data_IF_051217640222
#
_entry.id   IF_051217640222
#
_cell.length_a   1.000
_cell.length_b   1.000
_cell.length_c   1.000
_cell.angle_alpha   90.00
_cell.angle_beta   90.00
_cell.angle_gamma   90.00
#
_symmetry.space_group_name_H-M   'P 1'
#
loop_
_entity.id
_entity.type
_entity.pdbx_description
1 polymer ?
#
# COMPACT_ATOMS: atom_id res chain seq x y z
N UNK A 1 -54.14 -23.34 1.96
CA UNK A 1 -52.87 -22.60 1.79
C UNK A 1 -52.33 -22.00 0.38
N UNK A 2 -52.69 -20.51 0.19
CA UNK A 2 -52.34 -19.93 -0.85
C UNK A 2 -50.41 -19.52 -0.58
N UNK A 3 -49.84 -20.13 -1.78
CA UNK A 3 -48.26 -19.43 -1.96
C UNK A 3 -48.28 -18.18 -2.66
N UNK A 4 -47.99 -16.65 -2.57
CA UNK A 4 -47.58 -16.05 -2.64
C UNK A 4 -46.33 -16.27 -3.43
N UNK A 5 -46.20 -16.18 -4.65
CA UNK A 5 -44.81 -15.75 -4.99
C UNK A 5 -44.84 -14.44 -5.75
N UNK A 6 -43.51 -13.55 -4.55
CA UNK A 6 -43.80 -12.10 -4.99
C UNK A 6 -42.08 -11.50 -5.73
N UNK A 7 -42.48 -11.85 -6.70
CA UNK A 7 -40.89 -11.31 -8.08
C UNK A 7 -40.97 -9.63 -7.32
N UNK A 8 -39.62 -9.48 -6.97
CA UNK A 8 -39.24 -8.52 -6.98
C UNK A 8 -38.04 -8.02 -7.64
N UNK A 9 -38.80 -6.97 -8.42
CA UNK A 9 -38.00 -6.29 -9.60
C UNK A 9 -37.02 -5.27 -8.93
N UNK A 10 -35.79 -5.63 -8.87
CA UNK A 10 -34.32 -4.38 -8.45
C UNK A 10 -34.58 -3.87 -9.49
N UNK A 11 -34.65 -2.27 -9.96
CA UNK A 11 -34.23 -1.66 -10.98
C UNK A 11 -33.04 -0.85 -10.84
N UNK A 12 -32.17 -1.33 -11.60
CA UNK A 12 -30.34 -0.70 -11.05
C UNK A 12 -30.94 0.01 -12.02
N UNK A 13 -30.84 1.60 -11.18
CA UNK A 13 -30.43 2.94 -11.86
C UNK A 13 -28.64 3.19 -11.63
N UNK A 14 -27.99 2.41 -12.52
CA UNK A 14 -26.72 2.83 -13.17
C UNK A 14 -26.71 4.09 -13.96
N UNK A 15 -25.94 5.24 -12.71
CA UNK A 15 -25.83 6.73 -13.64
C UNK A 15 -24.75 6.83 -13.12
N UNK A 16 -23.30 6.61 -13.18
CA UNK A 16 -22.62 8.23 -12.22
C UNK A 16 -21.30 8.43 -13.54
N UNK A 17 -21.60 9.25 -14.00
CA UNK A 17 -20.89 10.05 -15.26
C UNK A 17 -19.30 10.33 -14.48
N UNK A 18 -18.67 9.20 -15.50
CA UNK A 18 -17.01 9.83 -15.01
C UNK A 18 -17.29 11.17 -15.87
N UNK A 19 -16.81 12.23 -15.47
CA UNK A 19 -15.80 13.24 -16.26
C UNK A 19 -15.28 13.98 -15.14
N UNK A 20 -14.01 13.99 -14.88
CA UNK A 20 -12.88 14.98 -14.72
C UNK A 20 -11.63 14.82 -14.97
N UNK A 21 -11.20 14.19 -16.49
CA UNK A 21 -9.70 14.59 -17.03
C UNK A 21 -10.00 15.72 -16.54
N UNK A 22 -8.95 15.91 -15.74
CA UNK A 22 -7.98 17.70 -15.45
C UNK A 22 -6.64 17.17 -15.82
N UNK A 23 -6.27 18.01 -17.13
CA UNK A 23 -5.36 18.30 -17.73
C UNK A 23 -4.87 19.38 -18.22
N UNK A 24 -4.29 19.79 -17.36
CA UNK A 24 -3.66 21.12 -17.25
C UNK A 24 -2.51 21.14 -17.76
N UNK A 25 -2.18 21.27 -18.98
CA UNK A 25 -0.46 21.78 -19.17
C UNK A 25 -0.39 23.09 -18.89
N UNK A 26 0.90 23.52 -18.21
CA UNK A 26 1.20 25.07 -18.32
C UNK A 26 2.88 25.01 -18.27
N UNK A 27 3.53 26.03 -19.12
CA UNK A 27 4.43 25.85 -19.92
C UNK A 27 5.89 25.69 -18.71
N UNK A 28 6.75 25.26 -19.30
CA UNK A 28 8.25 24.89 -19.12
C UNK A 28 8.92 26.46 -19.24
N UNK A 29 9.46 27.41 -17.42
CA UNK A 29 10.16 28.18 -17.47
C UNK A 29 11.57 27.27 -17.32
N UNK A 30 12.52 27.10 -18.53
CA UNK A 30 14.17 27.06 -18.15
C UNK A 30 14.24 27.64 -16.83
N UNK A 31 14.61 27.00 -16.03
CA UNK A 31 15.82 27.53 -15.13
C UNK A 31 16.71 26.66 -14.98
N UNK A 32 18.02 27.14 -15.60
CA UNK A 32 19.49 26.89 -15.88
C UNK A 32 20.28 27.24 -14.64
N UNK A 33 20.35 26.42 -13.55
CA UNK A 33 21.17 26.11 -12.49
C UNK A 33 21.90 24.83 -11.77
N UNK A 34 22.70 24.78 -12.55
CA UNK A 34 24.51 23.78 -11.76
C UNK A 34 23.52 22.27 -11.63
N UNK A 35 24.09 21.85 -12.48
CA UNK A 35 24.15 20.29 -12.77
C UNK A 35 24.95 20.21 -11.41
N UNK A 36 24.67 19.25 -10.22
CA UNK A 36 24.88 18.72 -9.53
C UNK A 36 23.93 17.34 -9.57
N UNK A 37 24.47 16.29 -10.74
CA UNK A 37 24.20 14.97 -10.60
C UNK A 37 24.96 14.22 -9.32
N UNK A 38 23.94 14.54 -8.50
CA UNK A 38 23.84 13.82 -7.16
C UNK A 38 23.50 12.37 -8.07
N UNK A 39 24.34 11.02 -8.28
CA UNK A 39 23.52 10.09 -8.30
C UNK A 39 22.32 9.19 -7.54
N UNK A 40 21.04 9.88 -8.30
CA UNK A 40 20.10 9.71 -7.25
C UNK A 40 19.40 8.08 -7.56
N UNK A 41 20.22 7.14 -7.00
CA UNK A 41 20.08 6.11 -6.30
C UNK A 41 18.70 6.05 -6.01
N UNK A 42 17.60 5.28 -5.72
CA UNK A 42 16.38 5.45 -5.20
C UNK A 42 16.75 4.69 -3.79
N UNK A 43 15.86 6.33 -3.16
CA UNK A 43 16.44 6.00 -1.59
C UNK A 43 15.52 4.70 -1.02
N UNK A 44 16.80 3.56 -0.29
CA UNK A 44 15.79 2.53 -0.11
C UNK A 44 14.64 2.94 1.24
N UNK A 45 14.01 2.26 1.66
CA UNK A 45 13.40 2.47 2.73
C UNK A 45 13.97 2.17 4.24
N UNK A 46 14.71 3.41 5.47
CA UNK A 46 14.47 2.81 6.62
C UNK A 46 13.72 2.01 7.23
N UNK A 47 13.99 0.84 7.73
CA UNK A 47 13.18 0.15 8.43
C UNK A 47 13.53 -0.34 9.48
N UNK A 48 14.85 0.15 10.26
CA UNK A 48 15.46 -0.79 11.39
C UNK A 48 14.76 -0.07 12.56
N UNK A 49 14.05 0.90 12.65
CA UNK A 49 13.75 1.40 13.92
C UNK A 49 11.97 0.22 14.23
N UNK A 50 11.69 0.32 12.94
CA UNK A 50 10.11 -0.50 13.14
C UNK A 50 10.04 -2.25 12.97
N UNK A 51 11.53 -2.71 12.45
CA UNK A 51 11.61 -4.06 13.14
C UNK A 51 11.84 -3.81 14.43
N UNK A 52 12.76 -3.44 15.08
CA UNK A 52 13.28 -3.06 16.61
C UNK A 52 11.96 -3.29 17.33
N UNK A 53 11.36 -2.20 17.21
CA UNK A 53 10.13 -2.18 17.95
C UNK A 53 8.69 -3.38 18.25
N UNK A 54 9.07 -3.91 16.43
CA UNK A 54 8.63 -5.40 16.63
C UNK A 54 9.06 -6.25 17.23
N UNK A 55 10.28 -6.34 17.03
CA UNK A 55 10.67 -7.72 17.91
C UNK A 55 11.08 -6.94 20.06
N UNK A 56 10.58 -5.86 20.12
CA UNK A 56 10.32 -5.67 21.55
C UNK A 56 9.09 -5.90 21.78
N UNK A 57 8.21 -6.14 20.89
CA UNK A 57 7.61 -7.05 21.27
C UNK A 57 5.86 -5.58 21.49
N UNK A 58 6.37 -4.97 20.41
CA UNK A 58 5.51 -3.32 20.49
C UNK A 58 4.97 -3.29 19.11
N UNK A 59 4.10 -4.72 18.22
CA UNK A 59 4.32 -4.51 17.14
C UNK A 59 2.95 -3.09 16.64
N UNK A 60 2.20 -2.28 17.62
CA UNK A 60 1.61 -1.30 17.05
C UNK A 60 2.49 -0.24 16.68
N UNK A 61 3.42 0.08 17.49
CA UNK A 61 4.32 0.97 17.22
C UNK A 61 5.27 0.73 15.81
N UNK A 62 5.54 -0.47 15.36
CA UNK A 62 6.12 -0.70 14.12
C UNK A 62 5.09 -0.41 13.01
N UNK A 63 3.72 -1.26 13.38
CA UNK A 63 2.56 -0.66 11.99
C UNK A 63 2.60 0.98 11.48
N UNK A 64 2.94 1.62 12.60
CA UNK A 64 2.64 3.38 12.25
C UNK A 64 3.99 3.51 11.28
N UNK A 65 5.06 2.96 11.49
CA UNK A 65 6.54 3.31 11.27
C UNK A 65 6.38 2.62 9.96
N UNK A 66 6.12 2.12 9.51
CA UNK A 66 5.96 1.04 8.62
C UNK A 66 4.83 1.49 7.37
N UNK A 67 3.90 1.56 8.17
CA UNK A 67 2.53 2.72 6.99
C UNK A 67 3.35 4.26 6.52
N UNK A 68 3.73 4.87 6.79
CA UNK A 68 4.47 5.66 6.83
C UNK A 68 5.71 5.62 5.67
N UNK A 69 6.64 4.13 6.00
CA UNK A 69 7.16 3.80 4.59
C UNK A 69 6.49 3.42 3.61
N UNK A 70 5.43 2.93 3.73
CA UNK A 70 3.93 2.49 2.68
C UNK A 70 3.99 3.82 1.93
N UNK A 71 3.81 4.93 2.35
CA UNK A 71 3.32 6.04 1.97
C UNK A 71 4.52 6.37 0.93
N UNK A 72 5.80 6.44 1.13
CA UNK A 72 7.13 7.36 0.54
C UNK A 72 7.44 5.70 -0.46
N UNK A 73 7.11 4.29 -0.56
CA UNK A 73 7.75 3.16 -0.59
C UNK A 73 6.51 2.00 -1.22
N UNK A 74 5.49 2.54 -1.76
CA UNK A 74 4.32 1.75 -1.91
C UNK A 74 4.23 0.31 -2.39
N UNK A 75 5.54 0.08 -3.10
CA UNK A 75 5.64 -1.59 -4.24
C UNK A 75 6.96 -2.15 -3.49
N UNK A 76 7.09 -1.48 -2.45
CA UNK A 76 8.59 -2.24 -2.03
C UNK A 76 8.30 -3.41 -1.39
N UNK A 77 8.55 -4.15 -1.64
CA UNK A 77 8.72 -5.80 -1.30
C UNK A 77 8.74 -6.18 0.52
N UNK A 78 9.74 -5.19 1.14
CA UNK A 78 10.39 -5.28 1.86
C UNK A 78 9.79 -4.55 3.07
N UNK A 79 9.05 -3.54 2.55
CA UNK A 79 7.72 -2.39 3.26
C UNK A 79 6.56 -3.15 3.56
N UNK A 80 5.78 -3.63 2.29
CA UNK A 80 5.19 -4.97 2.30
C UNK A 80 5.17 -6.02 3.16
N UNK A 81 6.26 -6.75 2.91
CA UNK A 81 6.59 -7.91 4.01
C UNK A 81 6.51 -7.66 5.19
N UNK A 82 7.17 -6.53 5.99
CA UNK A 82 7.55 -6.29 6.92
C UNK A 82 6.06 -5.88 8.07
N UNK A 83 5.51 -5.10 7.34
CA UNK A 83 4.15 -4.39 7.40
C UNK A 83 3.53 -5.78 7.65
N UNK A 84 3.44 -6.50 7.05
CA UNK A 84 2.61 -7.84 7.15
C UNK A 84 2.83 -8.70 8.41
N UNK A 85 4.24 -8.70 8.51
CA UNK A 85 4.97 -9.27 9.68
C UNK A 85 4.18 -8.52 11.32
N UNK A 86 4.70 -7.26 10.86
CA UNK A 86 3.83 -6.34 12.27
C UNK A 86 2.40 -6.42 12.68
N UNK A 87 1.64 -6.82 11.27
CA UNK A 87 0.22 -7.06 11.65
C UNK A 87 -0.09 -8.28 12.26
N UNK A 88 1.03 -9.47 11.85
CA UNK A 88 0.73 -10.99 12.14
C UNK A 88 0.87 -10.77 13.79
N UNK A 89 2.06 -10.15 14.26
CA UNK A 89 2.39 -9.77 15.57
C UNK A 89 1.18 -9.67 16.31
N UNK A 90 0.37 -8.48 15.49
CA UNK A 90 -0.81 -7.67 15.85
C UNK A 90 -1.95 -8.35 16.44
N UNK A 91 -1.73 -9.89 15.72
CA UNK A 91 -3.05 -10.58 15.48
C UNK A 91 -3.96 -9.91 14.36
N UNK A 92 -4.06 -8.72 13.66
CA UNK A 92 -4.47 -8.46 12.31
C UNK A 92 -4.42 -9.83 11.03
N UNK A 93 -4.46 -10.91 11.35
CA UNK A 93 -4.29 -11.75 10.17
C UNK A 93 -5.04 -11.49 8.99
N UNK A 94 -5.81 -11.13 8.78
CA UNK A 94 -6.49 -10.58 7.40
C UNK A 94 -5.94 -9.68 6.78
N UNK A 95 -5.45 -8.32 7.63
CA UNK A 95 -4.69 -7.09 6.62
C UNK A 95 -2.89 -7.89 6.67
N UNK A 96 -2.75 -8.83 7.98
CA UNK A 96 -0.96 -9.41 7.41
C UNK A 96 -1.30 -10.15 5.71
N UNK A 97 -2.45 -11.23 5.95
CA UNK A 97 -2.68 -11.97 4.40
C UNK A 97 -2.36 -11.16 3.34
N UNK A 98 -3.37 -9.66 4.01
CA UNK A 98 -3.05 -8.93 2.26
C UNK A 98 -1.79 -8.20 1.77
N UNK A 99 -1.53 -7.52 2.95
CA UNK A 99 0.24 -7.40 3.09
C UNK A 99 1.12 -7.85 1.86
N UNK A 100 1.02 -9.42 2.56
CA UNK A 100 1.81 -10.34 1.55
C UNK A 100 1.33 -10.50 0.92
N UNK A 101 -0.24 -10.73 0.13
CA UNK A 101 -0.24 -10.86 -1.26
C UNK A 101 0.09 -9.87 -1.73
N UNK A 102 0.12 -8.64 -1.67
CA UNK A 102 0.37 -7.46 -2.23
C UNK A 102 1.98 -7.60 -2.51
N UNK A 103 2.79 -7.99 -1.93
CA UNK A 103 4.40 -8.10 -1.54
C UNK A 103 4.46 -9.34 -2.75
N UNK A 104 4.31 -10.74 -3.05
CA UNK A 104 4.04 -11.57 -3.99
C UNK A 104 3.80 -10.83 -5.37
N UNK A 105 2.20 -9.85 -5.46
CA UNK A 105 2.38 -9.53 -6.34
C UNK A 105 3.16 -8.06 -6.86
N UNK A 106 3.86 -7.29 -6.04
CA UNK A 106 4.97 -6.86 -6.39
C UNK A 106 6.12 -7.67 -6.72
N UNK A 107 6.46 -9.42 -6.90
CA UNK A 107 7.63 -9.78 -7.25
C UNK A 107 8.53 -10.18 -6.24
N UNK A 108 7.94 -10.46 -5.26
CA UNK A 108 8.51 -10.87 -3.69
C UNK A 108 8.42 -12.07 -3.94
N UNK A 109 10.22 -12.51 -3.42
CA UNK A 109 10.04 -14.28 -3.35
C UNK A 109 9.05 -14.51 -2.48
N UNK A 110 8.80 -15.97 -2.99
CA UNK A 110 7.79 -16.66 -2.26
C UNK A 110 8.60 -17.50 -1.02
N UNK A 111 9.77 -17.63 -1.01
CA UNK A 111 10.61 -18.07 -0.26
C UNK A 111 11.02 -16.68 0.84
N UNK A 112 10.44 -16.62 2.37
CA UNK A 112 11.17 -15.77 3.03
C UNK A 112 12.25 -16.23 3.74
N UNK A 113 13.50 -15.90 3.46
CA UNK A 113 14.66 -16.73 3.92
C UNK A 113 14.53 -15.78 5.53
N UNK A 114 14.86 -16.05 6.42
CA UNK A 114 14.61 -16.09 8.24
C UNK A 114 15.08 -14.98 8.22
#
# INVERSE_FOLDING_TARGET
MPKFTSCLSIKLYGSILVLLISCSEKPSIEHSETDVTLDSKPMAPDLSEAIARRMDGNPQAAILLLREQNQKFPDSNEVLIQLGRALFDAKNFPLAAFRFEQALSAGAPTEIYR
#
